data_IF_594205834224
#
_entry.id   IF_594205834224
#
_cell.length_a   1.000
_cell.length_b   1.000
_cell.length_c   1.000
_cell.angle_alpha   90.00
_cell.angle_beta   90.00
_cell.angle_gamma   90.00
#
_symmetry.space_group_name_H-M   'P 1'
#
loop_
_entity.id
_entity.type
_entity.pdbx_description
1 polymer ?
#
# COMPACT_ATOMS: atom_id res chain seq x y z
N UNK A 1 9.88 -2.66 -6.01
CA UNK A 1 9.47 -3.14 -4.34
C UNK A 1 8.83 -4.25 -4.36
N UNK A 2 9.14 -5.37 -4.23
CA UNK A 2 8.15 -6.68 -3.94
C UNK A 2 8.31 -6.39 -2.76
N UNK A 3 7.56 -5.87 -1.94
CA UNK A 3 6.98 -6.14 -0.83
C UNK A 3 6.39 -7.44 0.10
N UNK A 4 6.27 -7.84 1.03
CA UNK A 4 5.53 -8.52 1.36
C UNK A 4 4.16 -8.40 2.40
N UNK A 5 4.76 -6.77 3.11
CA UNK A 5 3.70 -6.14 4.26
C UNK A 5 4.27 -5.10 4.42
N UNK A 6 3.59 -4.11 4.19
CA UNK A 6 3.99 -2.45 4.06
C UNK A 6 2.72 -1.59 5.00
N UNK A 7 2.67 -0.51 4.84
CA UNK A 7 1.68 0.28 5.35
C UNK A 7 1.26 1.14 4.28
N UNK A 8 2.06 1.89 3.66
CA UNK A 8 1.81 2.84 2.48
C UNK A 8 2.99 2.50 1.06
N UNK A 9 4.09 2.77 1.87
CA UNK A 9 5.20 2.78 0.69
C UNK A 9 5.09 3.72 0.25
N UNK A 10 5.95 4.70 0.98
CA UNK A 10 6.31 6.00 0.60
C UNK A 10 7.33 5.95 -0.73
N UNK A 11 8.45 5.35 -0.16
CA UNK A 11 9.90 5.23 -1.07
C UNK A 11 9.02 5.07 -2.73
N UNK A 12 7.68 4.20 -2.61
CA UNK A 12 6.99 3.61 -4.56
C UNK A 12 6.58 5.24 -4.59
N UNK A 13 5.43 5.86 -3.73
CA UNK A 13 4.80 7.15 -4.25
C UNK A 13 5.62 8.01 -4.78
N UNK A 14 7.03 8.51 -3.82
CA UNK A 14 7.92 9.49 -4.23
C UNK A 14 8.78 9.19 -6.02
N UNK A 15 8.82 7.41 -5.78
CA UNK A 15 9.81 7.61 -6.99
C UNK A 15 8.66 7.20 -8.44
N UNK A 16 6.98 7.24 -8.17
CA UNK A 16 6.46 7.40 -9.23
C UNK A 16 6.18 8.79 -9.10
N UNK A 17 6.03 9.78 -7.84
CA UNK A 17 6.15 11.03 -8.58
C UNK A 17 7.61 11.98 -9.47
N UNK A 18 8.16 11.36 -8.91
CA UNK A 18 9.56 11.50 -10.03
C UNK A 18 9.27 10.60 -11.54
N UNK A 19 8.52 10.17 -11.54
CA UNK A 19 8.11 9.86 -13.08
C UNK A 19 9.46 8.32 -13.02
N UNK A 20 9.59 8.03 -12.01
CA UNK A 20 10.58 6.62 -12.32
C UNK A 20 9.45 5.44 -12.49
N UNK A 21 9.51 4.47 -13.66
CA UNK A 21 8.16 3.50 -13.92
C UNK A 21 8.46 2.54 -12.01
N UNK A 22 7.79 2.40 -11.48
CA UNK A 22 7.58 1.27 -10.33
C UNK A 22 7.27 0.08 -10.68
N UNK A 23 8.12 -1.07 -10.34
CA UNK A 23 7.69 -2.49 -10.08
C UNK A 23 7.23 -2.72 -8.69
N UNK A 24 6.14 -3.57 -8.23
CA UNK A 24 5.50 -3.38 -7.24
C UNK A 24 4.59 -4.32 -7.13
N UNK A 25 4.25 -5.13 -5.75
CA UNK A 25 3.38 -5.85 -5.12
C UNK A 25 1.81 -5.46 -5.38
N UNK A 26 1.18 -6.54 -6.96
CA UNK A 26 -0.38 -6.39 -6.28
C UNK A 26 -1.10 -6.72 -5.38
N UNK A 27 -0.55 -6.41 -4.28
CA UNK A 27 -1.25 -6.69 -3.17
C UNK A 27 -1.08 -5.41 -2.03
N UNK A 28 -2.08 -5.03 -1.25
CA UNK A 28 -1.98 -4.07 0.09
C UNK A 28 -1.59 -2.60 -0.32
N UNK A 29 -1.12 -2.03 0.23
CA UNK A 29 -1.68 -0.30 -0.27
C UNK A 29 -0.89 -0.11 -1.28
N UNK A 30 0.04 -0.51 -2.43
CA UNK A 30 0.16 0.01 -3.26
C UNK A 30 -1.28 0.37 -4.30
N UNK A 31 -1.98 -0.26 -3.97
CA UNK A 31 -3.21 -0.37 -5.06
C UNK A 31 -3.92 1.01 -4.86
N UNK A 32 -3.97 1.53 -3.63
CA UNK A 32 -4.50 2.91 -3.77
C UNK A 32 -3.78 3.97 -4.71
N UNK A 33 -2.89 3.81 -5.23
CA UNK A 33 -2.14 4.94 -6.49
C UNK A 33 -2.05 3.85 -7.24
N UNK A 34 -1.54 2.85 -7.47
CA UNK A 34 -0.94 1.89 -8.48
C UNK A 34 -1.85 1.03 -8.75
N UNK A 35 -2.19 1.32 -10.52
CA UNK A 35 -2.79 0.25 -11.68
C UNK A 35 -1.52 0.05 -12.75
N UNK A 36 -2.76 -1.14 -13.30
CA UNK A 36 -1.52 -1.25 -14.69
C UNK A 36 -1.54 -0.43 -15.99
N UNK A 37 -1.60 1.38 -15.41
CA UNK A 37 -1.91 2.35 -16.58
C UNK A 37 -0.40 2.96 -15.68
N UNK A 38 -0.02 2.48 -14.29
CA UNK A 38 0.99 3.69 -13.54
C UNK A 38 1.88 2.71 -13.25
N UNK A 39 2.18 1.71 -12.56
CA UNK A 39 3.13 0.94 -12.26
C UNK A 39 2.68 -0.68 -13.11
N UNK A 40 4.02 -1.30 -13.21
CA UNK A 40 4.25 -3.10 -12.78
C UNK A 40 3.88 -3.57 -12.04
N UNK A 41 3.08 -4.33 -12.25
CA UNK A 41 2.26 -4.72 -10.50
C UNK A 41 2.45 -6.39 -10.88
N UNK A 42 3.09 -6.62 -9.67
CA UNK A 42 3.31 -8.15 -9.16
C UNK A 42 2.81 -9.04 -8.49
N UNK A 43 2.12 -9.86 -9.32
CA UNK A 43 1.02 -10.77 -8.80
C UNK A 43 1.54 -11.28 -7.58
N UNK A 44 0.90 -11.41 -6.59
CA UNK A 44 1.29 -12.02 -5.10
C UNK A 44 -0.02 -12.81 -4.27
N UNK A 45 0.47 -13.39 -3.32
CA UNK A 45 -0.15 -14.44 -2.83
C UNK A 45 -0.48 -14.57 -1.49
N UNK A 46 -1.27 -14.24 -0.55
CA UNK A 46 -1.88 -14.53 0.93
C UNK A 46 -0.80 -15.73 1.55
N UNK A 47 0.23 -15.46 2.43
CA UNK A 47 0.92 -16.15 3.35
C UNK A 47 0.39 -15.98 4.67
N UNK A 48 0.18 -16.65 5.68
CA UNK A 48 -0.12 -16.82 7.19
C UNK A 48 1.29 -17.40 7.40
N UNK A 49 1.94 -16.81 8.60
CA UNK A 49 2.56 -17.44 9.43
C UNK A 49 2.33 -18.61 10.71
N UNK A 50 2.98 -19.42 11.21
CA UNK A 50 2.82 -20.83 11.48
C UNK A 50 2.46 -20.36 13.10
N UNK A 51 3.04 -19.61 13.28
CA UNK A 51 2.65 -18.87 14.98
C UNK A 51 2.60 -17.52 15.27
N UNK A 52 2.17 -17.53 16.05
CA UNK A 52 2.08 -15.39 16.28
C UNK A 52 3.09 -15.33 16.77
N UNK A 53 4.24 -14.95 15.68
CA UNK A 53 5.58 -14.52 15.91
C UNK A 53 5.91 -14.19 14.88
N UNK A 54 6.85 -13.11 14.85
CA UNK A 54 7.95 -12.87 13.56
C UNK A 54 9.13 -12.28 14.29
N UNK A 55 10.26 -13.47 13.88
CA UNK A 55 11.15 -13.70 14.51
C UNK A 55 11.18 -14.17 16.34
N UNK A 56 11.93 -13.04 17.18
CA UNK A 56 11.90 -13.40 18.21
C UNK A 56 10.52 -12.63 19.18
N UNK A 57 10.14 -11.85 18.14
CA UNK A 57 8.37 -11.01 18.35
C UNK A 57 7.36 -11.89 18.69
N UNK A 58 6.79 -11.77 19.74
CA UNK A 58 5.44 -12.00 19.83
C UNK A 58 4.48 -11.26 19.29
N UNK A 59 3.64 -11.55 18.92
CA UNK A 59 2.22 -10.88 17.92
C UNK A 59 0.79 -11.05 18.38
N UNK A 60 -0.08 -10.17 18.90
CA UNK A 60 -1.38 -10.22 19.19
C UNK A 60 -1.87 -11.54 18.57
N UNK A 61 -2.14 -12.01 16.93
CA UNK A 61 -2.34 -12.98 16.42
C UNK A 61 -1.34 -13.40 15.18
N UNK A 62 -1.76 -14.42 14.89
CA UNK A 62 -0.67 -14.70 13.53
C UNK A 62 -0.88 -14.10 12.58
N UNK A 63 0.72 -13.70 12.30
CA UNK A 63 1.05 -12.68 11.09
C UNK A 63 0.42 -13.34 9.95
N UNK A 64 0.01 -12.46 8.99
CA UNK A 64 0.29 -12.42 8.02
C UNK A 64 0.31 -11.76 6.58
N UNK A 65 1.25 -12.12 5.17
CA UNK A 65 1.90 -11.48 4.42
C UNK A 65 1.54 -11.72 3.20
N UNK A 66 2.28 -10.96 1.80
CA UNK A 66 1.95 -11.43 0.57
C UNK A 66 3.07 -11.99 -0.04
N UNK A 67 3.31 -13.04 -0.64
CA UNK A 67 4.61 -13.36 -1.43
C UNK A 67 4.35 -12.87 -2.69
N UNK A 68 4.85 -12.52 -3.22
CA UNK A 68 5.16 -11.61 -4.66
C UNK A 68 5.94 -12.93 -5.59
N UNK A 69 4.94 -13.33 -6.85
CA UNK A 69 5.78 -14.16 -7.72
C UNK A 69 7.15 -13.63 -8.17
N UNK A 70 8.08 -14.39 -8.19
CA UNK A 70 9.72 -13.95 -8.68
C UNK A 70 9.79 -14.08 -10.19
N UNK A 71 8.91 -14.75 -10.56
CA UNK A 71 8.81 -14.95 -12.34
C UNK A 71 8.63 -14.21 -12.99
N UNK A 72 7.27 -13.54 -12.04
CA UNK A 72 6.45 -12.11 -12.75
C UNK A 72 7.44 -10.85 -12.44
N UNK A 73 8.54 -11.07 -11.20
CA UNK A 73 8.98 -9.67 -11.09
C UNK A 73 10.37 -9.82 -11.67
N UNK A 74 11.11 -10.52 -12.27
CA UNK A 74 11.96 -10.94 -13.33
C UNK A 74 11.92 -10.27 -14.73
N UNK A 75 10.14 -10.82 -15.27
CA UNK A 75 9.45 -10.49 -16.34
C UNK A 75 9.26 -9.33 -16.33
N UNK A 76 8.98 -8.42 -15.52
CA UNK A 76 8.60 -7.45 -15.03
C UNK A 76 10.07 -6.06 -15.42
N UNK A 77 11.01 -6.52 -14.87
CA UNK A 77 12.78 -6.11 -14.54
C UNK A 77 13.03 -6.09 -16.14
N UNK A 78 12.52 -7.15 -16.87
CA UNK A 78 13.35 -7.63 -18.21
C UNK A 78 12.25 -6.55 -18.88
N UNK A 79 11.38 -6.76 -18.78
CA UNK A 79 10.66 -5.62 -19.88
C UNK A 79 10.72 -4.36 -19.56
N UNK A 80 10.83 -3.89 -18.47
CA UNK A 80 11.58 -2.55 -18.29
C UNK A 80 13.09 -1.82 -19.06
N UNK A 81 14.04 -3.07 -18.69
CA UNK A 81 14.91 -2.45 -19.37
C UNK A 81 15.09 -3.22 -20.71
N UNK A 82 14.05 -3.73 -21.41
CA UNK A 82 13.91 -4.28 -22.53
C UNK A 82 12.91 -2.84 -23.61
N UNK A 83 12.73 -2.36 -23.05
CA UNK A 83 11.79 -0.56 -23.45
C UNK A 83 11.38 0.08 -22.69
N UNK A 84 13.07 0.86 -22.47
CA UNK A 84 12.53 2.39 -21.57
C UNK A 84 11.74 3.39 -22.08
N UNK A 85 11.74 3.48 -23.76
CA UNK A 85 10.81 4.36 -23.77
C UNK A 85 9.11 3.95 -22.91
N UNK A 86 8.75 2.65 -23.00
CA UNK A 86 7.20 2.34 -22.74
C UNK A 86 7.51 2.07 -21.12
N UNK A 87 8.23 2.20 -20.94
CA UNK A 87 8.72 2.41 -19.06
C UNK A 87 8.64 3.83 -18.96
N UNK A 88 8.93 4.54 -19.52
CA UNK A 88 8.97 6.35 -19.10
C UNK A 88 8.00 6.81 -19.26
N UNK A 89 7.07 6.30 -20.67
CA UNK A 89 5.58 6.86 -20.41
C UNK A 89 4.50 6.25 -19.77
N UNK A 90 4.84 5.10 -18.72
CA UNK A 90 4.12 4.46 -17.33
C UNK A 90 4.51 5.59 -16.13
N UNK A 91 5.47 5.87 -15.92
CA UNK A 91 6.92 7.07 -15.23
C UNK A 91 5.82 8.23 -15.47
N UNK A 92 5.43 8.71 -16.54
CA UNK A 92 4.96 9.73 -16.55
C UNK A 92 3.53 10.06 -16.12
N UNK A 93 2.69 8.92 -16.75
CA UNK A 93 1.63 8.47 -16.29
C UNK A 93 1.42 8.33 -14.62
N UNK A 94 2.25 7.64 -13.93
CA UNK A 94 2.63 7.59 -12.69
C UNK A 94 2.49 8.84 -11.57
N UNK A 95 3.35 9.75 -12.27
CA UNK A 95 3.67 11.32 -11.67
C UNK A 95 2.85 11.97 -12.25
N UNK A 96 2.18 11.75 -13.45
CA UNK A 96 0.70 12.89 -13.23
C UNK A 96 -0.46 11.97 -12.17
N UNK A 97 -0.77 10.92 -11.52
CA UNK A 97 -1.66 11.21 -10.93
C UNK A 97 -1.03 11.04 -9.59
N UNK A 98 -0.21 10.29 -9.12
CA UNK A 98 0.70 11.31 -7.55
C UNK A 98 0.87 12.67 -7.70
N UNK A 99 1.14 13.23 -8.64
CA UNK A 99 1.42 14.48 -8.34
C UNK A 99 -0.39 15.43 -8.14
N UNK A 100 -1.22 15.12 -8.62
CA UNK A 100 -2.28 15.16 -9.04
C UNK A 100 -3.52 15.00 -7.32
N UNK A 101 -3.35 13.55 -7.18
CA UNK A 101 -3.99 13.10 -6.05
C UNK A 101 -3.13 12.40 -4.75
N UNK A 102 -1.78 12.66 -4.72
CA UNK A 102 -1.24 12.04 -3.04
C UNK A 102 -0.51 13.10 -3.19
N UNK A 103 -1.04 14.31 -2.70
CA UNK A 103 -0.49 15.36 -2.11
C UNK A 103 -0.99 15.51 -0.65
N UNK A 104 0.09 16.40 0.29
CA UNK A 104 0.08 16.60 1.57
C UNK A 104 -1.31 17.21 1.73
N UNK A 105 -1.52 18.42 0.88
CA UNK A 105 -2.56 19.14 1.12
C UNK A 105 -3.93 18.10 0.71
N UNK A 106 -4.23 17.45 0.11
CA UNK A 106 -5.05 16.46 -0.16
C UNK A 106 -5.38 15.58 1.22
N UNK A 107 -4.42 15.21 1.51
CA UNK A 107 -4.51 14.50 2.61
C UNK A 107 -5.06 15.05 4.43
N UNK A 108 -4.51 16.17 4.34
CA UNK A 108 -4.86 17.27 5.28
C UNK A 108 -6.59 18.07 5.08
N UNK A 109 -6.56 17.84 3.69
CA UNK A 109 -8.39 18.01 3.60
C UNK A 109 -9.45 16.89 3.70
N UNK A 110 -8.72 16.09 3.49
CA UNK A 110 -9.55 14.11 3.90
C UNK A 110 -9.39 14.31 5.14
N UNK A 111 -8.46 14.55 6.36
CA UNK A 111 -8.50 14.40 8.06
C UNK A 111 -9.29 14.74 8.81
N UNK A 112 -9.36 16.39 7.52
CA UNK A 112 -9.93 17.91 8.23
C UNK A 112 -11.41 17.31 8.13
N UNK A 113 -11.94 16.87 7.12
CA UNK A 113 -13.37 16.57 6.61
C UNK A 113 -13.69 15.32 7.61
N UNK A 114 -12.86 14.28 7.86
CA UNK A 114 -12.66 13.52 8.26
C UNK A 114 -13.36 13.87 9.78
N UNK A 115 -12.47 14.85 10.64
CA UNK A 115 -12.22 15.07 11.69
C UNK A 115 -13.63 16.25 12.04
N UNK A 116 -13.72 17.11 11.25
CA UNK A 116 -15.39 17.98 11.10
C UNK A 116 -16.41 17.01 11.26
N UNK A 117 -16.33 16.30 10.80
CA UNK A 117 -17.69 14.77 10.54
C UNK A 117 -17.86 14.49 12.05
N UNK A 118 -16.77 13.69 12.61
CA UNK A 118 -16.83 13.16 13.54
C UNK A 118 -16.75 13.82 15.05
N UNK A 119 -16.69 15.36 14.65
CA UNK A 119 -16.72 16.41 16.20
C UNK A 119 -18.58 16.26 16.30
N UNK A 120 -19.44 16.43 14.87
CA UNK A 120 -20.93 16.48 14.82
C UNK A 120 -21.60 15.18 15.49
N UNK A 121 -20.42 14.03 15.82
CA UNK A 121 -21.47 13.30 15.89
C UNK A 121 -21.71 13.10 17.70
N UNK A 122 -22.51 12.01 17.86
CA UNK A 122 -22.61 11.92 19.34
C UNK A 122 -21.52 11.39 19.79
N UNK A 123 -21.01 11.07 20.93
CA UNK A 123 -20.41 10.00 21.28
C UNK A 123 -20.92 9.18 21.50
N UNK A 124 -20.33 7.53 21.00
CA UNK A 124 -20.56 6.08 21.46
C UNK A 124 -20.80 6.21 22.97
N UNK A 125 -21.86 6.13 23.30
CA UNK A 125 -22.12 5.85 24.65
C UNK A 125 -21.42 4.38 24.45
N UNK A 126 -20.13 4.51 25.84
CA UNK A 126 -20.10 3.12 26.28
C UNK A 126 -21.04 2.19 26.95
N UNK A 127 -20.69 0.90 26.71
CA UNK A 127 -21.91 0.31 26.99
C UNK A 127 -20.92 -0.30 28.82
N UNK A 128 -21.58 0.58 29.55
CA UNK A 128 -21.28 0.08 30.79
C UNK A 128 -21.92 -1.49 31.23
N UNK A 129 -21.34 -2.77 30.44
CA UNK A 129 -21.52 -3.98 30.58
C UNK A 129 -20.85 -4.43 31.57
N UNK A 130 -20.66 -4.41 32.74
CA UNK A 130 -20.50 -5.00 34.26
C UNK A 130 -19.78 -6.24 33.64
N UNK A 131 -18.45 -6.46 33.73
CA UNK A 131 -18.32 -7.88 33.62
C UNK A 131 -17.83 -8.27 35.08
N UNK A 132 -19.05 -8.64 35.54
CA UNK A 132 -19.14 -10.17 37.33
C UNK A 132 -18.23 -10.58 37.01
N UNK A 133 -17.00 -10.51 37.57
CA UNK A 133 -16.38 -11.87 37.96
C UNK A 133 -17.21 -12.71 38.80
N UNK A 134 -16.80 -13.58 38.65
CA UNK A 134 -16.96 -15.31 39.25
C UNK A 134 -16.62 -16.04 38.32
#
# INVERSE_FOLDING_TARGET
HPYRGEGFALPVVEAMACGLPAIVTDAGPALDYASDETAYLIPARPGEFVECRVGDLETIGRPWLFEPDPDALVGHLRRVAGDLGAARLIGAAASGRIREHFTWARTAEAVEARLQALARMAPRAGSAGGRTMA
#
